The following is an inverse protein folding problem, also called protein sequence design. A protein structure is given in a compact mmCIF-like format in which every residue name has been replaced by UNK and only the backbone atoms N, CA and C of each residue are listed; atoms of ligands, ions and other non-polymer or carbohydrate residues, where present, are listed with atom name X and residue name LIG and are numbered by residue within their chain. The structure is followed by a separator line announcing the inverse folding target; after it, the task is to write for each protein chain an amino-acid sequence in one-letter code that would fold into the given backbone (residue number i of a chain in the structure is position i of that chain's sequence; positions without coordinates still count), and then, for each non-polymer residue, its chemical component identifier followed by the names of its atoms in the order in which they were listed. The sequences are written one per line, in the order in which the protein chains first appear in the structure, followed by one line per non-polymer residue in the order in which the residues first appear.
data_IF_710453576630
#
_entry.id   IF_710453576630
#
_cell.length_a   1.000
_cell.length_b   1.000
_cell.length_c   1.000
_cell.angle_alpha   90.00
_cell.angle_beta   90.00
_cell.angle_gamma   90.00
#
_symmetry.space_group_name_H-M   'P 1'
#
loop_
_entity.id
_entity.type
_entity.pdbx_description
1 polymer ?
#
# COMPACT_ATOMS: atom_id res chain seq x y z
N UNK A 1 25.01 8.26 24.14
CA UNK A 1 24.27 7.16 23.86
C UNK A 1 25.27 5.75 23.73
N UNK A 2 25.15 4.84 23.83
CA UNK A 2 25.81 3.64 23.85
C UNK A 2 26.22 3.45 22.35
N UNK A 3 26.57 3.28 21.85
CA UNK A 3 27.19 3.13 19.61
C UNK A 3 26.37 2.43 19.78
N UNK A 4 26.47 0.76 19.86
CA UNK A 4 25.50 -0.18 19.88
C UNK A 4 23.73 -0.36 19.68
N UNK A 5 23.49 0.74 20.33
CA UNK A 5 22.11 0.87 20.56
C UNK A 5 21.27 1.92 19.27
N UNK A 6 22.04 2.76 18.99
CA UNK A 6 22.18 3.73 17.40
C UNK A 6 21.31 2.99 16.42
N UNK A 7 21.93 2.18 15.98
CA UNK A 7 21.24 1.16 14.81
C UNK A 7 19.91 0.96 15.59
N UNK A 8 19.50 0.07 16.16
CA UNK A 8 18.13 -0.28 16.87
C UNK A 8 17.39 1.19 16.75
N UNK A 9 17.48 2.10 17.36
CA UNK A 9 16.74 2.77 17.58
C UNK A 9 16.38 3.67 16.37
N UNK A 10 17.27 3.96 14.98
CA UNK A 10 17.21 4.31 13.73
C UNK A 10 16.10 3.47 12.95
N UNK A 11 16.20 2.18 13.13
CA UNK A 11 15.47 0.86 12.36
C UNK A 11 14.01 1.25 13.10
N UNK A 12 13.48 1.24 14.15
CA UNK A 12 12.90 1.40 15.09
C UNK A 12 11.92 2.70 14.53
N UNK A 13 12.38 3.84 14.06
CA UNK A 13 12.21 5.15 14.19
C UNK A 13 11.58 4.79 12.81
N UNK A 14 12.26 4.49 11.50
CA UNK A 14 12.25 4.01 10.60
C UNK A 14 10.55 3.53 10.33
N UNK A 15 10.99 2.29 10.78
CA UNK A 15 10.08 1.33 10.75
C UNK A 15 8.72 1.97 10.87
N UNK A 16 8.11 2.79 12.22
CA UNK A 16 7.37 3.69 12.67
C UNK A 16 7.01 4.49 11.18
N UNK A 17 7.80 5.48 10.82
CA UNK A 17 7.78 5.84 9.54
C UNK A 17 7.13 5.61 8.51
N UNK A 18 7.55 4.09 7.87
CA UNK A 18 7.11 3.54 7.09
C UNK A 18 5.46 3.23 7.31
N UNK A 19 5.34 2.85 8.68
CA UNK A 19 3.79 2.26 8.89
C UNK A 19 2.73 4.02 9.27
N UNK A 20 3.32 4.69 8.84
CA UNK A 20 3.01 5.75 8.97
C UNK A 20 2.59 6.51 7.82
N UNK A 21 3.62 6.57 6.40
CA UNK A 21 3.00 6.04 4.93
C UNK A 21 2.46 5.55 4.56
N UNK A 22 1.90 4.51 5.22
CA UNK A 22 1.08 3.37 4.92
C UNK A 22 -0.20 3.86 5.14
N UNK A 23 -0.29 4.16 6.13
CA UNK A 23 -1.60 4.78 6.97
C UNK A 23 -2.04 6.03 5.82
N UNK A 24 -1.30 7.18 5.67
CA UNK A 24 -1.10 8.35 5.01
C UNK A 24 -2.26 7.83 3.72
N UNK A 25 -1.37 6.66 3.12
CA UNK A 25 -2.00 6.14 1.74
C UNK A 25 -3.45 5.90 1.38
N UNK A 26 -3.23 4.97 2.92
CA UNK A 26 -4.56 4.35 3.13
C UNK A 26 -5.66 5.44 3.01
N UNK A 27 -5.58 6.26 3.59
CA UNK A 27 -6.52 7.62 3.84
C UNK A 27 -7.16 8.13 2.36
N UNK A 28 -5.61 8.28 1.59
CA UNK A 28 -5.43 9.22 0.38
C UNK A 28 -6.51 7.99 -0.68
N UNK A 29 -6.09 6.88 -0.26
CA UNK A 29 -6.61 6.02 -1.76
C UNK A 29 -8.03 5.91 -0.89
N UNK A 30 -8.69 5.94 -0.02
CA UNK A 30 -9.84 6.12 0.54
C UNK A 30 -11.02 7.26 -0.12
N UNK A 31 -10.67 8.52 -0.34
CA UNK A 31 -11.12 9.64 -0.69
C UNK A 31 -11.24 9.43 -2.35
N UNK A 32 -9.84 9.05 -2.91
CA UNK A 32 -9.92 8.60 -4.47
C UNK A 32 -11.00 8.04 -4.85
N UNK A 33 -10.76 6.53 -3.75
CA UNK A 33 -12.37 6.05 -4.21
C UNK A 33 -13.58 6.41 -3.95
N UNK A 34 -13.88 7.70 -2.29
CA UNK A 34 -14.98 7.87 -2.65
C UNK A 34 -15.32 9.07 -4.16
N UNK A 35 -14.53 10.19 -4.32
CA UNK A 35 -14.29 11.08 -4.99
C UNK A 35 -14.63 10.45 -6.72
N UNK A 36 -14.01 9.40 -7.03
CA UNK A 36 -14.10 8.45 -7.91
C UNK A 36 -15.87 7.99 -8.48
N UNK A 37 -16.12 7.43 -7.23
CA UNK A 37 -17.35 6.98 -7.24
C UNK A 37 -19.02 7.75 -6.87
N UNK A 38 -18.55 9.20 -6.46
CA UNK A 38 -19.15 10.33 -6.78
C UNK A 38 -19.49 10.87 -7.93
N UNK A 39 -18.27 11.08 -8.76
CA UNK A 39 -18.01 11.34 -9.69
C UNK A 39 -18.72 10.38 -10.93
N UNK A 40 -18.68 8.80 -10.65
CA UNK A 40 -19.43 8.04 -11.49
C UNK A 40 -20.70 7.79 -11.42
N UNK A 41 -21.53 8.50 -10.11
CA UNK A 41 -22.94 8.72 -10.33
C UNK A 41 -23.65 10.03 -10.69
N UNK A 42 -22.78 11.04 -10.93
CA UNK A 42 -23.04 11.95 -11.21
C UNK A 42 -23.04 12.59 -12.79
N UNK A 43 -21.73 11.57 -13.51
CA UNK A 43 -21.38 12.67 -14.69
C UNK A 43 -22.27 11.31 -15.46
N UNK A 44 -22.70 12.49 -16.55
CA UNK A 44 -24.03 11.82 -17.27
C UNK A 44 -23.07 11.87 -19.13
N UNK A 45 -23.37 10.34 -19.64
CA UNK A 45 -22.78 10.40 -21.34
C UNK A 45 -24.18 9.57 -21.80
N UNK A 46 -24.11 9.17 -23.07
CA UNK A 46 -25.36 8.39 -23.68
C UNK A 46 -26.66 8.43 -22.54
N UNK A 47 -27.36 9.30 -22.35
CA UNK A 47 -28.28 9.62 -21.63
C UNK A 47 -28.38 9.40 -20.00
N UNK A 48 -27.59 8.20 -19.81
CA UNK A 48 -27.28 8.21 -18.42
C UNK A 48 -26.09 8.33 -17.39
N UNK A 49 -26.11 8.30 -16.37
CA UNK A 49 -24.98 8.30 -15.04
C UNK A 49 -24.34 7.40 -15.37
N UNK A 50 -22.65 7.71 -15.79
CA UNK A 50 -21.41 6.60 -16.21
C UNK A 50 -21.14 5.71 -15.51
N UNK A 51 -21.95 5.67 -14.13
CA UNK A 51 -21.86 4.35 -13.32
C UNK A 51 -22.58 3.17 -13.72
N UNK A 52 -23.45 3.75 -14.51
CA UNK A 52 -24.95 2.57 -14.69
C UNK A 52 -24.04 1.64 -15.31
N UNK A 53 -22.63 1.79 -16.28
CA UNK A 53 -21.83 0.62 -17.31
C UNK A 53 -21.44 -0.34 -16.23
N UNK A 54 -21.47 -1.09 -16.29
CA UNK A 54 -20.70 -2.79 -15.95
C UNK A 54 -19.50 -2.28 -15.96
N UNK A 55 -18.52 -2.27 -16.70
CA UNK A 55 -17.35 -2.04 -17.39
C UNK A 55 -16.62 -1.01 -16.17
N UNK A 56 -17.50 -0.02 -15.78
CA UNK A 56 -16.97 1.21 -14.90
C UNK A 56 -17.17 0.46 -13.46
N UNK A 57 -18.19 -0.07 -13.57
CA UNK A 57 -18.68 -0.53 -11.82
C UNK A 57 -17.51 -2.25 -11.53
N UNK A 58 -17.27 -2.95 -11.97
CA UNK A 58 -16.39 -3.50 -12.17
C UNK A 58 -15.16 -3.27 -11.79
N UNK A 59 -14.31 -2.05 -12.38
CA UNK A 59 -12.96 -1.45 -11.84
C UNK A 59 -12.98 -0.49 -10.63
N UNK A 60 -14.73 0.05 -10.39
CA UNK A 60 -14.70 0.48 -8.86
C UNK A 60 -14.71 -0.66 -8.21
N UNK A 61 -15.45 -1.97 -8.01
CA UNK A 61 -15.33 -2.71 -7.48
C UNK A 61 -13.63 -3.06 -7.40
N UNK A 62 -12.63 -3.53 -8.08
CA UNK A 62 -11.32 -3.23 -8.41
C UNK A 62 -10.43 -2.39 -7.20
N UNK A 63 -10.85 -0.99 -8.01
CA UNK A 63 -10.46 0.12 -6.82
C UNK A 63 -10.46 -0.32 -5.32
N UNK A 64 -11.65 -0.64 -4.67
CA UNK A 64 -12.58 -0.98 -3.67
C UNK A 64 -11.35 -1.76 -2.82
N UNK A 65 -11.30 -3.15 -3.59
CA UNK A 65 -10.56 -4.30 -3.37
C UNK A 65 -9.10 -3.75 -3.08
N UNK A 66 -8.57 -3.13 -3.48
CA UNK A 66 -7.11 -3.13 -3.52
C UNK A 66 -6.94 -1.78 -2.13
N UNK A 67 -8.01 -1.02 -2.31
CA UNK A 67 -8.00 -0.05 -0.95
C UNK A 67 -8.09 -1.03 -0.03
N UNK A 68 -9.13 -1.88 0.70
CA UNK A 68 -9.04 -3.02 1.49
C UNK A 68 -7.94 -3.65 1.89
N UNK A 69 -7.30 -4.53 0.98
CA UNK A 69 -5.83 -5.16 0.90
C UNK A 69 -5.06 -4.03 2.23
N UNK A 70 -4.46 -3.05 1.05
CA UNK A 70 -3.72 -2.12 1.90
C UNK A 70 -4.30 -1.50 3.18
N UNK A 71 -5.49 -1.13 3.66
CA UNK A 71 -5.92 -1.23 4.97
C UNK A 71 -5.35 -2.15 6.02
N UNK A 72 -5.92 -3.29 5.74
CA UNK A 72 -5.77 -4.47 6.23
C UNK A 72 -4.56 -4.86 6.24
N UNK A 73 -3.06 -4.73 5.29
CA UNK A 73 -1.77 -4.88 5.77
C UNK A 73 -1.69 -3.77 6.80
N UNK A 74 -1.71 -2.55 6.71
CA UNK A 74 -1.15 -1.77 7.39
C UNK A 74 -1.67 -1.45 8.79
N UNK A 75 -2.83 -2.19 9.04
CA UNK A 75 -3.50 -2.14 10.56
C UNK A 75 -2.14 -3.04 11.12
N UNK A 76 -2.03 -4.31 10.47
CA UNK A 76 -1.45 -6.12 10.45
C UNK A 76 -0.04 -5.44 11.12
N UNK A 77 0.64 -4.42 10.24
CA UNK A 77 2.24 -4.21 10.14
C UNK A 77 1.72 -2.66 11.82
N UNK A 78 1.03 -2.10 11.79
CA UNK A 78 0.77 -0.94 12.91
C UNK A 78 1.00 -1.62 14.12
N UNK A 79 -0.06 -3.04 14.18
CA UNK A 79 -0.53 -4.40 15.43
C UNK A 79 0.94 -4.49 16.12
N UNK A 80 1.91 -4.93 14.96
CA UNK A 80 3.44 -5.06 15.35
C UNK A 80 4.11 -4.55 15.50
N UNK A 81 4.40 -2.77 15.81
CA UNK A 81 5.35 -1.85 16.02
C UNK A 81 6.04 -2.34 17.49
N UNK A 82 5.49 -2.86 17.88
CA UNK A 82 5.83 -2.44 19.85
C UNK A 82 6.26 -4.56 19.79
N UNK A 83 6.49 -5.31 19.18
CA UNK A 83 6.68 -6.66 18.88
C UNK A 83 7.68 -7.46 18.29
N UNK A 84 7.50 -8.51 18.13
CA UNK A 84 8.89 -9.44 17.72
C UNK A 84 9.67 -8.11 16.30
N UNK A 85 11.20 -8.15 16.43
CA UNK A 85 11.60 -7.32 15.11
C UNK A 85 11.82 -8.12 13.88
N UNK A 86 11.96 -9.40 14.02
CA UNK A 86 11.60 -10.24 12.58
C UNK A 86 10.16 -10.15 12.05
N UNK A 87 9.25 -10.00 12.53
CA UNK A 87 7.67 -9.86 12.65
C UNK A 87 7.70 -8.74 12.05
N UNK A 88 7.63 -8.02 12.83
CA UNK A 88 7.35 -6.58 12.44
C UNK A 88 7.88 -6.35 11.06
N UNK A 89 9.84 -6.47 10.91
CA UNK A 89 10.48 -6.35 9.50
C UNK A 89 9.40 -6.94 8.28
N UNK A 90 8.57 -7.96 8.55
CA UNK A 90 7.78 -9.11 7.58
C UNK A 90 6.82 -8.41 7.11
N UNK A 91 6.07 -8.01 8.31
CA UNK A 91 4.79 -7.24 8.11
C UNK A 91 4.80 -5.47 7.60
N UNK A 92 6.25 -4.94 8.12
CA UNK A 92 5.87 -4.25 7.46
C UNK A 92 6.36 -3.76 6.09
N UNK A 93 7.16 -4.89 5.39
CA UNK A 93 7.78 -5.03 4.00
C UNK A 93 6.26 -5.34 3.81
N UNK A 94 5.30 -6.37 4.41
CA UNK A 94 4.37 -6.48 3.38
C UNK A 94 3.48 -5.54 3.05
N UNK A 95 3.19 -4.82 4.07
CA UNK A 95 2.35 -3.56 3.71
C UNK A 95 2.29 -2.41 2.95
N UNK A 96 3.95 -2.36 2.93
CA UNK A 96 4.71 -1.09 2.34
C UNK A 96 4.43 -1.60 0.52
N UNK A 97 4.84 -2.75 -0.16
CA UNK A 97 4.75 -3.40 -1.09
C UNK A 97 3.57 -3.22 -1.96
N UNK A 98 2.50 -3.86 -0.82
CA UNK A 98 1.22 -3.39 -1.37
C UNK A 98 0.26 -2.31 -1.58
N UNK A 99 1.13 -1.06 -0.84
CA UNK A 99 1.01 0.27 -1.02
C UNK A 99 1.72 0.40 -1.87
N UNK A 100 2.73 0.25 -2.32
CA UNK A 100 3.06 0.88 -3.37
C UNK A 100 2.35 0.31 -5.12
N UNK A 101 2.16 -1.00 -4.73
CA UNK A 101 1.88 -1.97 -6.19
C UNK A 101 0.07 -1.33 -6.07
N UNK A 102 -1.00 -1.48 -5.25
CA UNK A 102 -1.99 -1.73 -5.29
C UNK A 102 -2.44 0.06 -5.17
N UNK A 103 -1.41 0.78 -4.64
CA UNK A 103 -2.02 2.03 -4.70
C UNK A 103 -1.77 2.92 -6.31
N UNK A 104 -0.77 2.73 -6.48
CA UNK A 104 -0.29 3.03 -8.01
C UNK A 104 -1.28 2.76 -8.79
N UNK A 105 -2.01 1.37 -8.85
CA UNK A 105 -3.06 0.94 -9.76
C UNK A 105 -4.16 1.99 -9.45
N UNK A 106 -4.53 2.06 -8.39
CA UNK A 106 -5.85 2.52 -7.80
C UNK A 106 -5.73 3.76 -7.79
N UNK A 107 -4.18 4.29 -7.76
CA UNK A 107 -4.17 5.73 -8.16
C UNK A 107 -4.33 6.05 -9.61
N UNK A 108 -4.15 5.19 -11.12
CA UNK A 108 -4.14 5.15 -12.16
C UNK A 108 -5.73 5.03 -12.50
N UNK A 109 -6.43 4.07 -11.94
CA UNK A 109 -7.76 3.91 -11.82
C UNK A 109 -8.73 5.10 -11.79
N UNK A 110 -8.32 5.93 -10.68
CA UNK A 110 -9.13 7.02 -10.30
C UNK A 110 -9.06 8.14 -11.52
N UNK A 111 -7.67 8.37 -12.28
CA UNK A 111 -7.64 9.36 -13.27
C UNK A 111 -8.15 8.84 -14.23
N UNK A 112 -7.97 7.70 -14.38
CA UNK A 112 -8.69 6.80 -15.98
C UNK A 112 -10.26 7.40 -15.79
N UNK A 113 -11.14 6.43 -14.67
CA UNK A 113 -12.41 6.79 -14.50
C UNK A 113 -12.68 8.18 -14.82
N UNK A 114 -12.12 9.54 -14.38
CA UNK A 114 -12.55 10.76 -14.40
C UNK A 114 -11.94 11.29 -15.59
N UNK A 115 -11.45 10.58 -16.41
CA UNK A 115 -11.03 10.89 -17.82
C UNK A 115 -9.99 11.92 -18.04
N UNK A 116 -10.32 13.18 -18.81
CA UNK A 116 -9.82 14.21 -19.17
C UNK A 116 -9.80 15.18 -17.97
N UNK A 117 -10.94 14.99 -17.07
CA UNK A 117 -10.89 15.67 -15.96
C UNK A 117 -10.01 15.06 -14.70
N UNK A 118 -9.83 14.27 -14.64
CA UNK A 118 -8.98 13.92 -13.71
C UNK A 118 -7.62 14.34 -14.17
N UNK A 119 -6.71 14.86 -14.83
CA UNK A 119 -5.59 15.53 -15.33
C UNK A 119 -5.45 17.10 -15.24
N UNK A 120 -6.47 17.60 -14.47
CA UNK A 120 -6.53 19.03 -14.30
C UNK A 120 -6.05 19.19 -12.86
N UNK A 121 -5.86 20.21 -12.35
CA UNK A 121 -4.72 20.68 -11.62
C UNK A 121 -6.22 21.19 -10.54
N UNK A 122 -7.32 21.39 -11.08
CA UNK A 122 -8.30 22.09 -10.28
C UNK A 122 -9.31 20.92 -9.58
N UNK A 123 -8.94 19.61 -10.30
CA UNK A 123 -9.32 18.08 -9.90
C UNK A 123 -8.77 17.57 -8.49
N UNK A 124 -9.39 17.11 -7.39
CA UNK A 124 -9.01 17.13 -6.09
C UNK A 124 -8.23 15.46 -6.27
N UNK A 125 -8.83 14.46 -7.09
CA UNK A 125 -8.78 12.92 -7.54
C UNK A 125 -7.20 13.04 -8.35
N UNK A 126 -6.76 14.38 -8.89
CA UNK A 126 -5.39 13.64 -9.50
C UNK A 126 -4.54 14.41 -8.28
N UNK A 127 -4.74 15.39 -7.11
CA UNK A 127 -3.66 15.51 -5.85
C UNK A 127 -3.70 14.08 -5.16
N UNK A 128 -4.61 13.69 -4.78
CA UNK A 128 -4.69 12.22 -4.47
C UNK A 128 -4.07 11.17 -4.85
N UNK A 129 -3.53 11.64 -6.34
CA UNK A 129 -3.21 10.38 -6.81
C UNK A 129 -1.67 10.49 -7.28
N UNK A 130 -1.13 11.82 -7.27
CA UNK A 130 0.28 12.10 -7.11
C UNK A 130 0.59 11.66 -6.00
N UNK A 131 -0.13 12.00 -4.82
CA UNK A 131 0.57 11.55 -3.87
C UNK A 131 0.82 10.16 -3.30
N UNK A 132 -0.49 9.60 -3.60
CA UNK A 132 -0.44 7.92 -3.29
C UNK A 132 0.91 7.15 -4.23
N UNK A 133 1.06 7.86 -5.35
CA UNK A 133 2.31 7.31 -6.11
C UNK A 133 3.63 8.06 -5.85
N UNK A 134 4.08 9.36 -4.70
CA UNK A 134 4.99 9.61 -4.22
C UNK A 134 5.12 9.10 -3.00
N UNK A 135 4.33 8.91 -2.12
CA UNK A 135 4.51 7.80 -0.80
C UNK A 135 5.17 6.26 -1.26
N UNK A 136 5.08 6.19 -2.47
CA UNK A 136 5.91 4.83 -3.37
C UNK A 136 7.18 4.61 -2.96
N UNK A 137 7.75 6.60 -3.23
CA UNK A 137 9.69 6.43 -3.03
C UNK A 137 9.98 6.70 -1.76
N UNK A 138 8.68 6.95 -0.61
CA UNK A 138 9.42 7.76 0.47
C UNK A 138 9.63 6.16 1.76
N UNK A 139 11.05 5.86 2.36
CA UNK A 139 11.80 5.24 2.87
C UNK A 139 11.59 3.40 2.38
N UNK A 140 11.79 3.58 0.93
CA UNK A 140 11.93 2.95 0.08
C UNK A 140 11.06 2.04 -0.69
N UNK A 141 10.90 1.61 -1.83
CA UNK A 141 9.70 1.90 -2.87
C UNK A 141 8.78 -0.10 -2.97
N UNK A 142 8.04 -0.20 -3.43
CA UNK A 142 7.51 -1.76 -3.24
C UNK A 142 8.23 -2.95 -3.79
N UNK A 143 9.43 -2.66 -4.96
CA UNK A 143 10.65 -3.39 -5.33
C UNK A 143 11.05 -3.42 -4.01
N UNK A 144 11.91 -2.31 -3.53
CA UNK A 144 12.87 -2.57 -2.28
C UNK A 144 12.37 -3.29 -0.87
N UNK A 145 11.05 -3.33 -0.78
CA UNK A 145 10.69 -3.93 0.09
C UNK A 145 9.80 -5.62 0.02
N UNK A 146 9.78 -5.27 -0.93
CA UNK A 146 9.65 -7.10 -1.61
C UNK A 146 11.13 -7.82 -1.33
N UNK A 147 12.00 -7.22 -2.14
CA UNK A 147 13.65 -8.11 -2.01
C UNK A 147 13.71 -8.16 -0.82
N UNK A 148 13.59 -7.23 0.30
CA UNK A 148 13.74 -7.23 1.49
C UNK A 148 12.78 -8.62 2.39
N UNK A 149 11.52 -8.28 2.17
CA UNK A 149 10.54 -9.92 2.40
C UNK A 149 11.08 -11.02 1.92
N UNK A 150 11.53 -10.77 0.36
CA UNK A 150 11.91 -12.57 0.03
C UNK A 150 13.06 -13.00 0.87
N UNK A 151 14.56 -12.03 1.13
CA UNK A 151 15.26 -12.25 1.44
C UNK A 151 14.75 -12.98 3.40
N UNK A 152 13.98 -12.23 4.18
CA UNK A 152 13.94 -12.76 5.46
C UNK A 152 13.60 -13.96 5.29
N UNK A 153 12.11 -14.67 4.68
CA UNK A 153 11.69 -15.66 4.09
C UNK A 153 12.88 -17.12 3.57
N UNK A 154 13.64 -16.72 2.56
CA UNK A 154 14.65 -17.57 2.17
C UNK A 154 15.60 -17.73 3.53
N UNK A 155 16.20 -16.37 4.31
CA UNK A 155 16.34 -17.45 5.38
C UNK A 155 15.70 -18.03 6.53
N UNK A 156 14.23 -18.04 6.64
CA UNK A 156 13.29 -18.75 7.67
C UNK A 156 13.48 -20.19 7.06
N UNK A 157 13.13 -20.11 5.57
CA UNK A 157 13.62 -21.36 5.08
C UNK A 157 14.52 -22.44 5.11
N UNK A 158 15.65 -21.57 5.33
CA UNK A 158 17.00 -22.70 5.16
C UNK A 158 17.19 -22.64 7.01
N UNK A 159 17.37 -21.96 7.72
CA UNK A 159 17.02 -22.16 9.20
C UNK A 159 15.99 -23.49 9.74
N UNK A 160 14.76 -23.15 8.97
CA UNK A 160 13.87 -24.47 9.30
C UNK A 160 14.24 -25.62 8.67
N UNK A 161 15.11 -25.62 7.54
CA UNK A 161 15.50 -27.08 6.73
C UNK A 161 16.64 -27.57 7.77
N UNK A 162 17.76 -26.81 7.80
CA UNK A 162 18.47 -26.98 9.28
C UNK A 162 18.01 -27.83 10.47
N UNK A 163 17.13 -27.05 10.75
CA UNK A 163 17.07 -27.76 12.64
C UNK A 163 16.28 -28.89 12.22
N UNK A 164 15.54 -29.26 11.35
CA UNK A 164 15.01 -30.57 10.80
C UNK A 164 16.19 -31.71 11.17
N UNK A 165 17.80 -31.48 10.16
CA UNK A 165 17.95 -32.79 9.80
C UNK A 165 18.81 -32.60 11.03
N UNK A 166 19.15 -31.59 12.18
CA UNK A 166 19.78 -32.40 13.50
C UNK A 166 19.00 -33.33 14.00
N UNK A 167 17.29 -32.54 14.39
CA UNK A 167 16.58 -33.43 14.89
C UNK A 167 16.26 -35.03 14.70
N UNK A 168 16.69 -35.36 13.37
CA UNK A 168 16.75 -36.76 12.54
C UNK A 168 18.17 -37.50 12.63
N UNK A 169 19.16 -36.98 13.30
CA UNK A 169 20.42 -37.75 13.80
C UNK A 169 20.58 -38.03 14.86
#
# INVERSE_FOLDING_TARGET
GVEDHAGTALEYALDRGVVALCAEAAGAMEIACDLTLDYLKERKQFGVPIGSFQALQHRMVDMRMNLEKVRSLTLWAACSLDGDATERRQRLASAKTMVGTAGRKLAEEAIQLFGGMGMMDESSVAHYAKRIIMIDHYLGDANFHKDRLLGMLAEESVASASGKADRAA
#
